data_IF_489270869857
#
_entry.id   IF_489270869857
#
_cell.length_a   1.000
_cell.length_b   1.000
_cell.length_c   1.000
_cell.angle_alpha   90.00
_cell.angle_beta   90.00
_cell.angle_gamma   90.00
#
_symmetry.space_group_name_H-M   'P 1'
#
loop_
_entity.id
_entity.type
_entity.pdbx_description
1 polymer ?
#
# COMPACT_ATOMS: atom_id res chain seq x y z
N UNK A 1 -7.33 -1.00 -10.47
CA UNK A 1 -7.23 -1.88 -11.66
C UNK A 1 -6.02 -1.60 -12.64
N UNK A 2 -5.47 -2.66 -12.63
CA UNK A 2 -4.07 -2.29 -13.87
C UNK A 2 -4.63 -2.52 -14.90
N UNK A 3 -4.76 -1.10 -16.06
CA UNK A 3 -5.23 -1.56 -17.42
C UNK A 3 -4.14 -2.30 -18.68
N UNK A 4 -2.87 -2.95 -18.27
CA UNK A 4 -2.26 -4.00 -18.76
C UNK A 4 -2.00 -5.39 -18.15
N UNK A 5 -1.70 -5.56 -16.84
CA UNK A 5 -1.98 -6.31 -16.03
C UNK A 5 -2.79 -7.11 -15.81
N UNK A 6 -4.04 -6.27 -16.19
CA UNK A 6 -5.49 -7.11 -15.92
C UNK A 6 -6.41 -7.42 -14.59
N UNK A 7 -5.33 -7.24 -13.45
CA UNK A 7 -5.99 -7.14 -12.17
C UNK A 7 -6.24 -6.16 -11.10
N UNK A 8 -6.53 -6.36 -10.05
CA UNK A 8 -6.58 -5.14 -9.32
C UNK A 8 -5.26 -5.28 -8.52
N UNK A 9 -5.08 -3.74 -7.94
CA UNK A 9 -3.47 -3.48 -7.42
C UNK A 9 -4.51 -3.10 -5.91
N UNK A 10 -3.43 -3.21 -4.88
CA UNK A 10 -3.75 -2.84 -3.42
C UNK A 10 -3.31 -1.32 -3.78
N UNK A 11 -3.02 -0.67 -2.78
CA UNK A 11 -3.29 0.77 -2.81
C UNK A 11 -1.28 1.01 -2.86
N UNK A 12 -0.70 0.16 -2.44
CA UNK A 12 1.17 0.20 -2.04
C UNK A 12 1.27 -0.23 -3.09
N UNK A 13 0.61 -0.39 -4.61
CA UNK A 13 1.74 -0.98 -5.73
C UNK A 13 1.13 -0.04 -6.61
N UNK A 14 0.45 0.89 -6.23
CA UNK A 14 -0.09 2.42 -7.21
C UNK A 14 0.63 3.55 -6.47
N UNK A 15 2.02 4.01 -7.81
CA UNK A 15 2.71 4.67 -7.57
C UNK A 15 2.86 5.64 -8.70
N UNK A 16 2.16 7.21 -7.86
CA UNK A 16 2.36 7.92 -8.69
C UNK A 16 0.51 8.43 -10.07
N UNK A 17 -0.02 7.09 -9.32
CA UNK A 17 -1.15 7.11 -10.19
C UNK A 17 -1.14 6.04 -11.30
N UNK A 18 0.41 5.20 -11.25
CA UNK A 18 0.67 3.83 -12.12
C UNK A 18 0.69 2.70 -11.80
N UNK A 19 0.69 1.87 -12.18
CA UNK A 19 0.96 0.22 -11.64
C UNK A 19 2.58 0.33 -11.71
N UNK A 20 2.97 -0.04 -10.38
CA UNK A 20 4.32 -0.04 -9.84
C UNK A 20 4.87 -0.67 -11.07
N UNK A 21 4.64 -1.94 -11.30
CA UNK A 21 5.10 -2.93 -12.47
C UNK A 21 4.87 -2.88 -13.95
N UNK A 22 4.07 -2.24 -14.34
CA UNK A 22 3.97 -2.12 -15.48
C UNK A 22 4.18 -0.69 -16.22
N UNK A 23 3.80 -0.01 -15.20
CA UNK A 23 4.11 1.57 -15.43
C UNK A 23 2.52 2.20 -16.22
N UNK A 24 1.55 1.36 -16.32
CA UNK A 24 0.05 1.15 -17.08
C UNK A 24 -0.35 2.06 -16.47
N UNK A 25 -1.73 2.96 -16.78
CA UNK A 25 -2.22 3.76 -15.99
C UNK A 25 -3.22 2.84 -15.55
N UNK A 26 -3.52 3.39 -13.78
CA UNK A 26 -4.69 2.49 -12.95
C UNK A 26 -5.62 3.92 -12.65
N UNK A 27 -6.86 2.50 -13.24
CA UNK A 27 -8.13 3.02 -13.08
C UNK A 27 -9.17 2.69 -11.74
N UNK A 28 -10.27 3.26 -11.42
CA UNK A 28 -10.88 3.04 -10.37
C UNK A 28 -11.93 2.19 -10.84
N UNK A 29 -12.30 0.81 -10.13
CA UNK A 29 -13.32 -0.42 -10.42
C UNK A 29 -14.04 -0.39 -9.73
N UNK A 30 -15.61 -0.68 -9.20
CA UNK A 30 -16.25 -0.98 -7.98
C UNK A 30 -16.45 -2.61 -8.35
N UNK A 31 -15.59 -3.40 -7.76
CA UNK A 31 -15.70 -4.91 -7.75
C UNK A 31 -15.94 -5.24 -6.28
N UNK A 32 -16.65 -6.94 -5.99
CA UNK A 32 -15.91 -7.25 -4.95
C UNK A 32 -14.85 -7.89 -4.96
N UNK A 33 -14.14 -7.62 -3.68
CA UNK A 33 -12.74 -8.27 -3.33
C UNK A 33 -12.64 -8.78 -1.99
N UNK A 34 -11.53 -10.00 -2.18
CA UNK A 34 -11.20 -9.98 -0.46
C UNK A 34 -10.07 -8.99 -0.03
N UNK A 35 -10.26 -8.52 1.13
CA UNK A 35 -9.65 -7.37 1.76
C UNK A 35 -9.28 -8.25 3.03
N UNK A 36 -7.91 -7.73 3.79
CA UNK A 36 -7.25 -7.99 5.09
C UNK A 36 -7.58 -6.43 5.80
N UNK A 37 -8.16 -6.83 6.97
CA UNK A 37 -8.33 -5.73 7.79
C UNK A 37 -7.05 -4.87 8.41
N UNK A 38 -6.51 -4.72 7.66
CA UNK A 38 -5.21 -4.48 8.42
C UNK A 38 -5.36 -3.13 9.25
N UNK A 39 -6.35 -2.27 9.00
CA UNK A 39 -6.81 -0.92 9.67
C UNK A 39 -6.92 -1.09 11.24
N UNK A 40 -7.10 -2.34 11.85
CA UNK A 40 -7.40 -2.74 13.03
C UNK A 40 -5.87 -2.98 13.66
N UNK A 41 -5.25 -3.25 12.88
CA UNK A 41 -3.23 -2.96 13.39
C UNK A 41 -2.75 -2.16 13.63
N UNK A 42 -3.48 -0.80 12.64
CA UNK A 42 -2.85 0.59 12.64
C UNK A 42 -2.31 1.37 13.86
N UNK A 43 -2.69 0.88 14.63
CA UNK A 43 -1.84 1.48 16.35
C UNK A 43 -0.45 0.65 16.62
N UNK A 44 -0.65 -0.87 16.61
CA UNK A 44 -0.04 -1.60 16.41
C UNK A 44 1.20 -1.95 15.73
N UNK A 45 0.99 -1.42 14.56
CA UNK A 45 2.19 -0.88 13.31
C UNK A 45 2.79 0.25 13.52
N UNK A 46 2.09 1.30 14.11
CA UNK A 46 2.98 2.51 14.40
C UNK A 46 3.84 2.39 15.81
N UNK A 47 3.45 2.04 16.68
CA UNK A 47 3.73 1.58 18.10
C UNK A 47 5.04 0.55 17.95
N UNK A 48 4.54 -0.51 17.27
CA UNK A 48 5.82 -1.24 16.65
C UNK A 48 6.93 -0.99 15.61
N UNK A 49 7.28 0.25 15.55
CA UNK A 49 8.55 1.16 15.00
C UNK A 49 9.04 1.53 15.56
N UNK A 50 9.39 1.70 16.69
CA UNK A 50 9.93 1.89 17.91
C UNK A 50 10.38 0.87 18.50
N UNK A 51 10.28 -0.35 18.14
CA UNK A 51 11.21 -1.30 18.91
C UNK A 51 11.57 -2.30 17.39
N UNK A 52 11.68 -1.61 16.20
CA UNK A 52 12.24 -2.33 15.19
C UNK A 52 13.48 -1.38 14.76
N UNK A 53 15.44 -2.24 14.66
CA UNK A 53 16.15 -1.53 13.97
C UNK A 53 16.14 -1.17 12.88
N UNK A 54 14.92 -0.25 12.41
CA UNK A 54 15.27 0.27 10.61
C UNK A 54 16.10 1.86 10.89
N UNK A 55 16.38 2.29 10.16
CA UNK A 55 17.06 3.38 9.57
C UNK A 55 15.72 4.56 9.74
N UNK A 56 15.68 5.59 10.23
CA UNK A 56 14.64 6.74 10.23
C UNK A 56 14.01 6.99 9.12
N UNK A 57 14.67 7.23 7.92
CA UNK A 57 13.87 7.52 6.59
C UNK A 57 12.97 6.44 6.26
N UNK A 58 12.90 4.83 6.80
CA UNK A 58 12.25 3.72 6.58
C UNK A 58 10.83 4.55 7.41
N UNK A 59 11.63 4.31 8.47
CA UNK A 59 10.51 4.37 9.97
C UNK A 59 9.34 5.85 9.53
N UNK A 60 9.88 6.72 8.92
CA UNK A 60 8.97 8.11 8.59
C UNK A 60 8.26 7.85 7.85
N UNK A 61 8.45 7.13 6.45
CA UNK A 61 7.80 6.62 5.38
C UNK A 61 7.00 5.68 5.43
N UNK A 62 6.37 4.48 6.55
CA UNK A 62 5.96 3.86 6.98
C UNK A 62 4.73 4.40 7.39
N UNK A 63 5.38 5.44 8.66
CA UNK A 63 4.92 6.06 9.74
C UNK A 63 3.67 7.30 8.74
N UNK A 64 4.23 7.31 7.67
CA UNK A 64 3.42 8.84 6.63
C UNK A 64 2.23 7.93 5.65
N UNK A 65 2.82 6.32 5.77
CA UNK A 65 1.66 6.11 4.99
C UNK A 65 0.13 4.91 5.23
N UNK A 66 0.88 4.63 6.71
CA UNK A 66 -0.09 4.78 7.79
C UNK A 66 -1.41 5.88 8.21
#
# INVERSE_FOLDING_TARGET
WCTSCKVGLANEEVVNGVCERCGAPVIRKMQSQWMLKITDYAEKLIEGLDHVDYIEKVKVSQKNWI
#
